data_IF_509782439727
#
_entry.id   IF_509782439727
#
_cell.length_a   1.000
_cell.length_b   1.000
_cell.length_c   1.000
_cell.angle_alpha   90.00
_cell.angle_beta   90.00
_cell.angle_gamma   90.00
#
_symmetry.space_group_name_H-M   'P 1'
#
loop_
_entity.id
_entity.type
_entity.pdbx_description
1 polymer ?
#
# COMPACT_ATOMS: atom_id res chain seq x y z
N UNK A 1 6.80 -3.90 42.76
CA UNK A 1 6.68 -2.35 42.96
C UNK A 1 7.18 -1.96 41.46
N UNK A 2 6.12 -1.45 40.81
CA UNK A 2 6.22 -0.92 39.80
C UNK A 2 7.27 -0.12 39.96
N UNK A 3 8.38 0.02 39.02
CA UNK A 3 9.70 1.33 38.45
C UNK A 3 9.17 2.72 38.42
N UNK A 4 9.73 3.25 39.04
CA UNK A 4 9.80 4.94 39.08
C UNK A 4 9.30 5.00 37.45
N UNK A 5 9.86 4.80 36.47
CA UNK A 5 9.34 4.96 34.92
C UNK A 5 8.01 4.27 34.69
N UNK A 6 8.00 3.18 35.17
CA UNK A 6 6.45 2.90 34.57
C UNK A 6 5.40 3.77 35.20
N UNK A 7 5.40 4.44 36.68
CA UNK A 7 4.67 5.61 36.74
C UNK A 7 4.46 6.65 36.02
N UNK A 8 5.84 7.18 35.61
CA UNK A 8 5.67 8.19 35.16
C UNK A 8 5.32 7.88 33.51
N UNK A 9 5.34 6.52 33.15
CA UNK A 9 4.75 5.90 31.61
C UNK A 9 3.31 5.89 31.76
N UNK A 10 2.84 5.62 32.88
CA UNK A 10 1.29 5.54 33.51
C UNK A 10 0.63 7.19 33.26
N UNK A 11 1.19 7.77 34.33
CA UNK A 11 1.41 9.14 34.48
C UNK A 11 0.79 10.03 32.81
N UNK A 12 2.10 9.76 32.02
CA UNK A 12 2.09 10.34 30.27
C UNK A 12 0.59 9.54 29.56
N UNK A 13 0.58 8.76 29.81
CA UNK A 13 -0.69 7.61 29.11
C UNK A 13 -1.38 8.19 29.37
N UNK A 14 -1.80 8.34 30.74
CA UNK A 14 -3.08 8.87 31.53
C UNK A 14 -3.39 10.39 30.57
N UNK A 15 -2.79 11.09 30.11
CA UNK A 15 -2.96 12.46 29.91
C UNK A 15 -2.18 13.31 28.32
N UNK A 16 -1.64 11.81 27.82
CA UNK A 16 -1.56 12.46 26.34
C UNK A 16 -2.76 13.19 25.42
N UNK A 17 -4.05 12.38 25.86
CA UNK A 17 -5.33 13.33 24.89
C UNK A 17 -5.72 14.47 25.73
N UNK A 18 -5.67 14.93 27.20
CA UNK A 18 -5.99 16.00 27.18
C UNK A 18 -5.69 17.40 27.45
N UNK A 19 -4.06 17.41 27.01
CA UNK A 19 -3.92 19.00 27.29
C UNK A 19 -3.18 19.41 26.01
N UNK A 20 -3.87 19.22 25.13
CA UNK A 20 -4.09 19.44 23.66
C UNK A 20 -2.79 19.26 22.62
N UNK A 21 -2.63 20.18 21.39
CA UNK A 21 -2.02 19.67 20.25
C UNK A 21 -0.47 19.45 20.80
N UNK A 22 -0.42 20.68 21.78
CA UNK A 22 1.22 21.10 21.97
C UNK A 22 1.61 19.98 23.31
N UNK A 23 1.25 20.39 24.02
CA UNK A 23 1.14 19.12 25.32
C UNK A 23 1.40 17.28 24.63
N UNK A 24 0.43 17.29 23.70
CA UNK A 24 0.20 15.82 23.25
C UNK A 24 2.01 15.54 22.90
N UNK A 25 2.43 16.22 21.90
CA UNK A 25 3.57 16.33 21.27
C UNK A 25 4.72 15.86 21.86
N UNK A 26 4.69 16.80 22.87
CA UNK A 26 5.74 16.72 24.28
C UNK A 26 5.50 15.29 24.84
N UNK A 27 4.37 14.74 25.58
CA UNK A 27 4.30 13.70 26.02
C UNK A 27 4.78 12.24 25.48
N UNK A 28 4.24 12.61 23.55
CA UNK A 28 4.29 11.67 22.82
C UNK A 28 6.12 11.66 22.67
N UNK A 29 7.10 12.55 22.62
CA UNK A 29 8.37 12.83 22.71
C UNK A 29 8.95 12.43 24.28
N UNK A 30 8.32 12.69 25.21
CA UNK A 30 8.66 12.05 26.19
C UNK A 30 8.58 10.48 26.83
N UNK A 31 7.58 9.81 26.16
CA UNK A 31 7.34 8.34 25.79
C UNK A 31 8.54 7.96 24.91
N UNK A 32 8.57 8.73 23.73
CA UNK A 32 9.90 8.32 23.05
C UNK A 32 11.00 8.34 23.78
N UNK A 33 11.42 9.39 24.41
CA UNK A 33 12.67 9.55 25.20
C UNK A 33 13.16 8.64 26.23
N UNK A 34 11.97 8.21 26.79
CA UNK A 34 11.99 6.91 27.80
C UNK A 34 12.06 5.35 27.17
N UNK A 35 11.72 5.69 25.76
CA UNK A 35 12.26 4.01 25.06
C UNK A 35 13.44 4.00 24.91
N UNK A 36 14.26 5.18 24.94
CA UNK A 36 16.12 4.86 24.82
C UNK A 36 16.44 4.21 25.57
N UNK A 37 16.27 3.66 27.24
CA UNK A 37 16.88 3.25 27.74
C UNK A 37 16.08 1.62 28.01
N UNK A 38 15.48 1.06 26.87
CA UNK A 38 14.28 -0.09 26.93
C UNK A 38 13.34 0.15 25.79
N UNK A 39 12.97 0.04 24.67
CA UNK A 39 12.29 0.47 23.69
C UNK A 39 11.73 -0.75 24.02
N UNK A 40 11.42 -2.19 23.90
CA UNK A 40 10.98 -3.66 24.37
C UNK A 40 10.02 -3.41 25.61
N UNK A 41 10.56 -2.82 26.74
CA UNK A 41 9.60 -2.23 27.85
C UNK A 41 8.85 -1.57 27.92
N UNK A 42 8.93 -0.29 26.94
CA UNK A 42 7.86 0.92 26.88
C UNK A 42 6.91 0.11 25.57
N UNK A 43 7.09 -0.26 24.74
CA UNK A 43 6.17 -0.90 24.00
C UNK A 43 5.31 -2.10 24.74
N UNK A 44 5.86 -2.84 25.05
CA UNK A 44 4.74 -3.77 26.02
C UNK A 44 3.90 -3.25 26.87
N UNK A 45 4.51 -2.24 27.37
CA UNK A 45 3.60 -1.38 28.57
C UNK A 45 2.62 -0.60 27.57
N UNK A 46 2.61 0.09 26.59
CA UNK A 46 2.17 0.88 25.91
C UNK A 46 0.96 -0.53 25.10
N UNK A 47 1.44 -1.93 24.95
CA UNK A 47 0.36 -2.74 24.23
C UNK A 47 -0.32 -2.97 25.38
N UNK A 48 0.03 -3.37 26.58
CA UNK A 48 -0.85 -4.12 27.57
C UNK A 48 -1.59 -2.61 28.17
N UNK A 49 -1.43 -1.67 28.11
CA UNK A 49 -2.47 -0.22 28.32
C UNK A 49 -3.46 -0.19 27.26
N UNK A 50 -2.88 -0.53 26.07
CA UNK A 50 -4.51 -0.69 24.86
C UNK A 50 -5.05 -1.68 24.54
N UNK A 51 -4.79 -3.05 25.59
CA UNK A 51 -5.21 -3.98 25.34
C UNK A 51 -6.43 -3.89 27.07
N UNK A 52 -6.10 -3.77 28.02
CA UNK A 52 -6.44 -3.40 29.08
C UNK A 52 -7.75 -2.25 29.29
N UNK A 53 -7.51 -1.34 28.57
CA UNK A 53 -8.39 -0.11 28.20
C UNK A 53 -8.84 0.17 26.61
N UNK A 54 -9.63 -0.69 26.54
CA UNK A 54 -11.19 -1.04 25.06
C UNK A 54 -11.10 0.50 24.33
N UNK A 55 -11.53 0.13 23.21
CA UNK A 55 -11.56 1.27 22.33
C UNK A 55 -13.02 1.99 22.97
N UNK A 56 -14.20 1.81 23.21
CA UNK A 56 -14.99 2.28 23.72
C UNK A 56 -15.29 2.90 25.69
N UNK A 57 -13.89 2.50 26.22
CA UNK A 57 -13.56 2.96 27.44
C UNK A 57 -12.53 4.17 27.18
N UNK A 58 -12.02 4.37 26.12
CA UNK A 58 -10.86 5.86 26.33
C UNK A 58 -11.27 6.76 25.67
N UNK A 59 -10.76 7.71 25.48
CA UNK A 59 -10.89 8.98 24.85
C UNK A 59 -10.08 8.39 23.11
N UNK A 60 -10.34 8.87 22.05
CA UNK A 60 -9.91 8.21 20.68
C UNK A 60 -8.34 9.08 20.39
N UNK A 61 -8.65 10.15 21.02
CA UNK A 61 -7.13 10.87 20.92
C UNK A 61 -6.35 10.69 21.62
N UNK A 62 -6.50 9.99 22.95
CA UNK A 62 -5.74 9.23 23.83
C UNK A 62 -5.02 7.93 22.97
N UNK A 63 -5.93 7.14 22.93
CA UNK A 63 -5.11 6.41 21.90
C UNK A 63 -4.37 6.50 20.95
N UNK A 64 -4.78 7.85 20.16
CA UNK A 64 -3.91 8.26 19.44
C UNK A 64 -2.66 8.49 19.74
N UNK A 65 -2.45 9.34 20.78
CA UNK A 65 -1.10 9.80 21.59
C UNK A 65 -0.56 8.32 21.48
N UNK A 66 -0.92 7.44 22.08
CA UNK A 66 -0.33 6.32 22.37
C UNK A 66 0.25 5.25 21.77
N UNK A 67 -0.58 5.48 20.23
CA UNK A 67 -0.24 4.51 18.80
C UNK A 67 1.15 5.19 18.17
N UNK A 68 0.58 6.93 18.34
CA UNK A 68 1.87 7.73 17.69
C UNK A 68 3.18 7.45 18.38
N UNK A 69 3.28 7.63 19.54
CA UNK A 69 4.61 7.03 20.76
C UNK A 69 4.83 6.22 20.10
N UNK A 70 4.11 4.80 20.04
CA UNK A 70 4.80 3.59 19.58
C UNK A 70 5.30 3.24 18.14
N UNK A 71 4.41 4.22 17.21
CA UNK A 71 5.04 4.57 15.63
C UNK A 71 6.39 4.83 15.86
N UNK A 72 6.41 6.57 16.47
CA UNK A 72 7.92 6.90 16.60
C UNK A 72 9.17 5.83 17.24
N UNK A 73 9.09 5.38 18.43
CA UNK A 73 9.57 4.65 18.69
C UNK A 73 9.84 3.03 18.08
N UNK A 74 9.04 2.71 17.19
CA UNK A 74 9.29 1.32 16.05
C UNK A 74 10.66 2.06 15.06
N UNK A 75 10.10 3.46 14.57
CA UNK A 75 11.09 4.04 13.57
C UNK A 75 12.04 4.14 13.74
N UNK A 76 12.34 4.63 15.32
CA UNK A 76 13.80 5.07 16.08
C UNK A 76 14.85 4.01 16.54
N UNK A 77 14.31 2.69 16.63
CA UNK A 77 14.94 2.07 16.94
C UNK A 77 15.93 1.21 16.01
N UNK A 78 15.58 1.62 14.29
CA UNK A 78 16.24 1.04 13.13
C UNK A 78 17.04 -0.17 13.26
N UNK A 79 18.30 -0.32 13.24
CA UNK A 79 18.43 -2.10 13.60
C UNK A 79 18.95 -2.49 14.48
N UNK A 80 19.06 -2.01 15.22
CA UNK A 80 18.83 -2.47 16.71
C UNK A 80 17.92 -3.52 17.32
N UNK A 81 16.67 -3.70 16.18
CA UNK A 81 16.07 -4.37 16.38
C UNK A 81 14.86 -4.76 17.53
N UNK A 82 13.69 -5.02 17.46
CA UNK A 82 13.05 -5.57 18.38
C UNK A 82 12.47 -7.55 18.47
N UNK A 83 12.63 -8.15 20.08
CA UNK A 83 12.25 -9.20 19.66
C UNK A 83 11.06 -9.89 18.75
N UNK A 84 11.33 -11.30 17.92
CA UNK A 84 10.40 -11.62 17.12
C UNK A 84 8.95 -11.56 17.71
N UNK A 85 8.85 -12.13 18.57
CA UNK A 85 7.84 -12.59 19.48
C UNK A 85 6.98 -10.91 19.69
N UNK A 86 7.96 -9.68 20.01
CA UNK A 86 6.83 -8.62 20.87
C UNK A 86 6.78 -8.51 19.45
N UNK A 87 7.68 -8.06 18.06
CA UNK A 87 6.98 -7.75 16.64
C UNK A 87 5.36 -8.00 16.54
N UNK A 88 5.19 -9.28 16.49
CA UNK A 88 3.64 -10.31 16.33
C UNK A 88 2.46 -9.12 17.24
N UNK A 89 3.04 -9.66 18.51
CA UNK A 89 1.83 -8.37 19.14
C UNK A 89 1.83 -6.87 19.07
N UNK A 90 2.80 -6.45 18.55
CA UNK A 90 2.65 -4.81 18.39
C UNK A 90 2.16 -5.08 16.93
N UNK A 91 2.17 -6.17 15.68
CA UNK A 91 1.55 -5.56 14.65
C UNK A 91 0.16 -5.99 14.96
N UNK A 92 -0.57 -7.17 15.81
CA UNK A 92 -1.84 -7.16 16.47
C UNK A 92 -2.76 -5.66 17.00
N UNK A 93 -1.71 -5.63 17.73
CA UNK A 93 -1.97 -4.07 18.39
C UNK A 93 -2.52 -3.04 16.91
N UNK A 94 -1.23 -2.92 16.60
CA UNK A 94 -1.79 -1.95 15.55
C UNK A 94 -2.52 -2.25 14.75
N UNK A 95 -2.90 -3.81 14.47
CA UNK A 95 -3.66 -3.55 12.87
C UNK A 95 -5.16 -3.92 14.18
N UNK A 96 -5.10 -3.93 15.24
CA UNK A 96 -6.83 -3.94 15.79
C UNK A 96 -7.29 -1.99 16.07
N UNK A 97 -6.37 -1.34 16.51
CA UNK A 97 -6.11 -0.34 16.35
C UNK A 97 -6.19 0.36 15.27
N UNK A 98 -6.16 0.27 14.43
CA UNK A 98 -5.90 0.42 12.54
C UNK A 98 -7.48 -0.01 11.88
N UNK A 99 -8.03 -0.86 12.17
CA UNK A 99 -9.58 -1.31 11.99
C UNK A 99 -10.17 -0.80 12.90
N UNK A 100 -10.40 0.03 14.38
CA UNK A 100 -11.30 0.89 14.85
C UNK A 100 -12.41 1.14 13.78
N UNK A 101 -11.98 1.94 12.40
CA UNK A 101 -12.82 2.46 11.92
C UNK A 101 -12.22 2.68 10.84
N UNK A 102 -13.97 2.88 9.99
CA UNK A 102 -13.19 2.47 8.30
C UNK A 102 -13.27 4.14 7.66
N UNK A 103 -13.07 5.43 8.43
CA UNK A 103 -12.84 6.30 7.88
C UNK A 103 -11.16 6.94 7.78
N UNK A 104 -11.28 7.30 6.67
CA UNK A 104 -9.83 7.44 6.05
C UNK A 104 -9.04 8.83 6.48
N UNK A 105 -9.83 9.49 7.31
CA UNK A 105 -9.40 10.39 8.05
C UNK A 105 -9.20 10.37 9.34
N UNK A 106 -9.26 9.32 10.24
CA UNK A 106 -9.18 9.29 11.77
C UNK A 106 -7.99 9.27 11.54
N UNK A 107 -7.08 10.30 12.64
CA UNK A 107 -6.06 9.92 12.89
C UNK A 107 -5.39 8.81 13.60
N UNK A 108 -6.22 8.40 14.15
CA UNK A 108 -6.00 7.01 14.86
C UNK A 108 -5.09 6.15 14.10
N UNK A 109 -6.18 5.86 13.12
CA UNK A 109 -6.42 4.87 11.72
C UNK A 109 -5.21 4.90 10.88
N UNK A 110 -4.74 6.25 10.97
CA UNK A 110 -3.57 6.90 9.83
C UNK A 110 -2.23 6.69 10.95
N UNK A 111 -1.99 7.09 12.49
CA UNK A 111 -0.96 6.34 13.03
C UNK A 111 -0.80 4.75 13.69
N UNK A 112 -1.80 4.48 13.42
CA UNK A 112 -1.93 2.81 13.51
C UNK A 112 -1.37 2.14 12.36
N UNK A 113 -1.66 2.86 10.97
CA UNK A 113 -1.29 2.26 9.51
C UNK A 113 0.19 2.92 9.61
N UNK A 114 0.77 3.77 10.32
CA UNK A 114 2.22 3.84 10.55
C UNK A 114 2.76 3.21 10.94
N UNK A 115 2.52 2.62 12.46
CA UNK A 115 3.06 1.55 13.43
C UNK A 115 2.96 -0.01 12.68
N UNK A 116 2.12 0.15 11.57
CA UNK A 116 2.06 -1.58 11.07
C UNK A 116 2.87 -1.46 10.02
N UNK A 117 2.61 -0.59 9.06
CA UNK A 117 3.50 -0.43 7.77
C UNK A 117 5.16 -0.09 8.43
N UNK A 118 5.63 0.24 9.78
CA UNK A 118 6.89 0.04 10.09
C UNK A 118 7.47 -0.66 10.71
N UNK A 119 6.40 -1.60 11.33
CA UNK A 119 6.96 -2.82 12.00
C UNK A 119 6.87 -3.72 11.04
N UNK A 120 6.29 -4.02 9.53
CA UNK A 120 6.57 -4.82 8.26
C UNK A 120 7.52 -4.44 7.52
N UNK A 121 8.21 -3.58 7.70
CA UNK A 121 9.39 -2.92 6.94
C UNK A 121 10.36 -3.65 7.67
N UNK A 122 10.07 -3.82 8.67
CA UNK A 122 11.47 -4.20 9.91
C UNK A 122 11.35 -5.92 9.88
N UNK A 123 10.17 -6.28 9.77
CA UNK A 123 9.21 -7.95 10.22
C UNK A 123 8.70 -8.84 9.12
N UNK A 124 9.10 -8.22 7.47
CA UNK A 124 8.86 -8.56 6.31
C UNK A 124 7.55 -9.76 6.30
N UNK A 125 8.30 -11.16 6.84
CA UNK A 125 7.95 -12.28 7.25
C UNK A 125 6.33 -12.58 8.11
N UNK A 126 6.71 -11.49 9.04
CA UNK A 126 5.47 -11.39 9.82
C UNK A 126 4.50 -10.87 9.66
N UNK A 127 4.64 -9.35 9.33
CA UNK A 127 3.98 -8.08 9.02
C UNK A 127 3.04 -8.67 7.95
N UNK A 128 3.50 -9.59 6.52
CA UNK A 128 3.00 -9.94 5.71
C UNK A 128 1.89 -11.37 6.05
N UNK A 129 2.38 -12.01 6.98
CA UNK A 129 1.29 -13.23 7.68
C UNK A 129 0.20 -12.80 8.50
N UNK A 130 0.76 -11.74 8.92
CA UNK A 130 -0.45 -10.85 10.35
C UNK A 130 -1.44 -9.98 9.39
N UNK A 131 -1.20 -9.24 8.04
CA UNK A 131 -1.55 -8.76 6.89
C UNK A 131 -2.53 -9.87 6.54
N UNK A 132 -2.15 -11.11 5.78
CA UNK A 132 -2.59 -12.17 4.80
C UNK A 132 -4.20 -12.49 6.06
N UNK A 133 -3.75 -13.33 7.28
CA UNK A 133 -4.55 -13.60 7.88
C UNK A 133 -5.94 -12.57 8.22
N UNK A 134 -5.27 -11.64 8.59
CA UNK A 134 -6.43 -10.17 8.72
C UNK A 134 -7.33 -10.30 7.78
N UNK A 135 -6.96 -10.49 6.29
CA UNK A 135 -7.47 -10.50 4.95
C UNK A 135 -9.00 -11.84 5.68
N UNK A 136 -10.09 -10.94 5.28
CA UNK A 136 -11.30 -12.53 5.64
C UNK A 136 -11.41 -13.23 4.79
N UNK A 137 -11.76 -14.17 4.77
CA UNK A 137 -12.26 -14.94 3.53
C UNK A 137 -13.58 -14.69 2.33
N UNK A 138 -13.79 -14.22 1.32
CA UNK A 138 -14.66 -14.04 1.01
C UNK A 138 -15.46 -12.66 1.29
N UNK A 139 -14.82 -11.62 1.83
CA UNK A 139 -15.17 -10.58 2.22
C UNK A 139 -14.66 -8.90 2.05
N UNK A 140 -15.38 -7.93 1.86
CA UNK A 140 -14.45 -6.90 2.16
C UNK A 140 -13.83 -6.39 3.33
N UNK A 141 -12.38 -6.47 2.48
CA UNK A 141 -11.05 -5.94 3.41
C UNK A 141 -11.41 -4.96 3.70
N UNK A 142 -11.20 -4.79 5.25
CA UNK A 142 -10.74 -3.10 5.86
C UNK A 142 -10.14 -2.33 5.15
N UNK A 143 -10.57 -0.92 5.13
CA UNK A 143 -10.07 -0.08 3.60
C UNK A 143 -8.61 0.60 4.46
N UNK A 144 -8.08 0.03 5.68
CA UNK A 144 -6.54 0.29 6.31
C UNK A 144 -5.79 -0.61 5.90
N UNK A 145 -6.56 -2.43 5.98
CA UNK A 145 -5.78 -3.29 5.44
C UNK A 145 -5.06 -3.20 3.87
N UNK A 146 -5.71 -2.31 3.05
CA UNK A 146 -5.65 -2.40 1.68
C UNK A 146 -4.59 -1.25 1.81
N UNK A 147 -4.44 -0.04 2.61
CA UNK A 147 -3.87 0.51 2.57
C UNK A 147 -2.46 0.26 3.20
N UNK A 148 -2.39 -1.16 3.90
CA UNK A 148 -1.12 -1.52 4.39
C UNK A 148 -0.39 -2.31 3.42
N UNK A 149 -1.26 -2.96 3.06
CA UNK A 149 -0.52 -3.71 1.50
C UNK A 149 -0.20 -2.94 1.10
N UNK A 150 -0.72 -1.91 0.44
CA UNK A 150 -0.16 -1.09 -0.82
C UNK A 150 1.41 -0.72 -0.54
N UNK A 151 1.16 0.44 1.40
CA UNK A 151 2.55 1.08 1.57
C UNK A 151 3.38 0.10 1.38
N UNK A 152 3.53 -1.35 2.39
CA UNK A 152 4.15 -2.07 1.76
C UNK A 152 5.09 -2.28 0.25
N UNK A 153 4.19 -2.59 -0.37
CA UNK A 153 4.48 -3.25 -1.56
C UNK A 153 5.49 -1.84 -2.03
N UNK A 154 4.72 -0.43 -2.19
CA UNK A 154 5.53 0.66 -2.29
C UNK A 154 7.13 1.17 -1.66
N UNK A 155 7.07 0.92 -0.38
CA UNK A 155 8.47 1.08 -0.02
C UNK A 155 9.37 -0.37 0.56
N UNK A 156 9.14 -1.83 0.05
CA UNK A 156 9.99 -2.72 0.79
C UNK A 156 9.46 -3.91 -0.48
N UNK A 157 9.36 -3.59 -2.16
CA UNK A 157 8.90 -4.33 -3.01
C UNK A 157 9.40 -5.90 -2.95
N UNK A 158 10.68 -5.34 -2.57
CA UNK A 158 11.66 -7.14 -2.65
C UNK A 158 11.11 -8.21 -1.78
N UNK A 159 10.83 -7.65 -0.65
CA UNK A 159 10.17 -7.95 0.97
C UNK A 159 9.08 -8.66 0.70
N UNK A 160 8.13 -8.70 0.03
CA UNK A 160 6.58 -8.83 -0.40
C UNK A 160 6.20 -9.74 -1.09
N UNK A 161 7.86 -9.81 -2.04
CA UNK A 161 7.45 -10.38 -3.64
C UNK A 161 7.03 -12.08 -3.07
N UNK A 162 7.03 -12.79 -2.38
CA UNK A 162 6.91 -14.26 -1.70
C UNK A 162 5.92 -14.41 -1.36
N UNK A 163 5.26 -13.10 -1.32
CA UNK A 163 3.72 -13.10 -0.95
C UNK A 163 2.74 -12.44 -1.34
N UNK A 164 3.01 -12.16 -2.81
CA UNK A 164 2.50 -11.11 -3.72
C UNK A 164 1.39 -12.11 -4.79
N UNK A 165 1.59 -13.24 -4.69
CA UNK A 165 0.45 -14.01 -5.03
C UNK A 165 -0.78 -14.98 -4.35
N UNK A 166 0.03 -14.71 -2.80
CA UNK A 166 -1.52 -14.74 -1.89
C UNK A 166 -2.26 -13.82 -1.60
N UNK A 167 -1.42 -12.61 -1.84
CA UNK A 167 -2.28 -11.04 -1.31
C UNK A 167 -3.15 -11.03 -2.59
N UNK A 168 -3.05 -11.38 -4.22
CA UNK A 168 -3.22 -11.16 -5.12
C UNK A 168 -4.86 -12.00 -5.25
N UNK A 169 -4.71 -13.18 -4.78
CA UNK A 169 -5.48 -14.57 -4.58
C UNK A 169 -6.43 -14.20 -3.83
N UNK A 170 -6.30 -13.54 -2.55
CA UNK A 170 -7.12 -12.80 -1.41
C UNK A 170 -7.85 -11.68 -2.03
N UNK A 171 -7.30 -11.14 -2.59
CA UNK A 171 -7.69 -9.81 -3.26
C UNK A 171 -8.58 -9.76 -4.53
N UNK A 172 -8.90 -11.44 -4.82
CA UNK A 172 -9.78 -11.49 -6.23
C UNK A 172 -10.87 -11.23 -6.13
N UNK A 173 -11.74 -11.99 -5.36
CA UNK A 173 -13.23 -12.20 -4.74
C UNK A 173 -13.53 -10.83 -3.99
N UNK A 174 -12.94 -10.29 -3.50
CA UNK A 174 -13.57 -8.49 -3.07
C UNK A 174 -13.54 -7.60 -4.49
N UNK A 175 -12.55 -7.68 -5.50
CA UNK A 175 -13.04 -7.25 -6.78
C UNK A 175 -13.99 -7.24 -7.25
N UNK A 176 -14.38 -8.07 -7.49
CA UNK A 176 -16.02 -8.53 -7.92
C UNK A 176 -17.10 -7.96 -7.06
N UNK A 177 -17.05 -8.30 -5.93
CA UNK A 177 -17.96 -7.50 -5.05
C UNK A 177 -17.69 -6.34 -4.65
N UNK A 178 -17.17 -5.62 -4.70
CA UNK A 178 -17.03 -4.07 -4.04
C UNK A 178 -17.57 -2.86 -4.99
N UNK A 179 -18.81 -2.64 -4.33
CA UNK A 179 -19.45 -1.67 -5.04
C UNK A 179 -19.11 -0.13 -4.61
N UNK A 180 -18.83 -0.14 -3.51
CA UNK A 180 -18.59 1.32 -2.99
C UNK A 180 -17.06 1.75 -3.57
N UNK A 181 -17.17 2.91 -3.73
CA UNK A 181 -15.53 3.92 -4.43
C UNK A 181 -14.73 3.90 -3.65
N UNK A 182 -14.61 3.94 -1.84
CA UNK A 182 -13.81 3.90 -1.32
C UNK A 182 -12.58 2.63 -1.68
N UNK A 183 -13.30 1.23 -1.49
CA UNK A 183 -13.36 0.03 -1.53
C UNK A 183 -12.61 -0.45 -3.21
N UNK A 184 -13.51 0.09 -4.11
CA UNK A 184 -12.68 -0.12 -5.43
C UNK A 184 -11.31 0.79 -5.57
N UNK A 185 -11.19 2.16 -5.04
CA UNK A 185 -9.96 2.85 -4.96
C UNK A 185 -8.95 2.20 -4.42
N UNK A 186 -9.34 1.70 -3.39
CA UNK A 186 -8.20 1.17 -2.57
C UNK A 186 -7.53 -0.78 -2.61
N UNK A 187 -9.07 -0.98 -3.43
CA UNK A 187 -8.79 -2.58 -3.99
C UNK A 187 -7.98 -2.38 -5.66
N UNK A 188 -7.91 -1.38 -6.00
CA UNK A 188 -7.17 -0.63 -7.31
C UNK A 188 -5.89 -0.64 -6.60
N UNK A 189 -5.55 0.12 -5.74
CA UNK A 189 -4.19 0.42 -4.96
C UNK A 189 -3.50 -0.34 -5.02
N UNK A 190 -3.94 -1.18 -3.99
CA UNK A 190 -3.47 -2.75 -3.81
C UNK A 190 -2.61 -3.21 -4.57
N UNK A 191 -3.69 -4.02 -5.26
CA UNK A 191 -3.59 -4.39 -6.66
C UNK A 191 -2.46 -4.21 -7.86
N UNK A 192 -2.31 -3.03 -7.71
CA UNK A 192 -1.71 -2.30 -8.66
C UNK A 192 0.02 -2.37 -8.07
N UNK A 193 0.09 -2.10 -6.73
CA UNK A 193 1.40 -1.47 -6.05
C UNK A 193 1.84 -2.93 -5.87
N UNK A 194 0.97 -4.57 -5.63
CA UNK A 194 1.18 -5.48 -5.60
C UNK A 194 2.16 -6.12 -6.82
N UNK A 195 1.72 -5.12 -8.19
CA UNK A 195 1.91 -5.84 -9.52
C UNK A 195 3.24 -4.65 -10.16
N UNK A 196 3.04 -3.24 -9.48
CA UNK A 196 4.35 -2.62 -9.97
C UNK A 196 5.44 -3.20 -9.03
N UNK A 197 5.59 -4.14 -8.17
CA UNK A 197 6.81 -4.55 -7.43
C UNK A 197 6.90 -5.42 -8.16
N UNK A 198 6.18 -6.61 -8.65
CA UNK A 198 6.56 -7.37 -9.46
C UNK A 198 7.45 -6.94 -10.61
N UNK A 199 6.71 -5.76 -11.48
CA UNK A 199 7.35 -5.21 -12.77
C UNK A 199 8.74 -4.50 -12.07
N UNK A 200 9.00 -4.15 -10.64
CA UNK A 200 9.96 -3.13 -10.89
C UNK A 200 11.12 -3.99 -10.06
N UNK A 201 10.97 -5.20 -9.60
CA UNK A 201 11.85 -6.31 -9.17
C UNK A 201 12.28 -7.42 -10.29
N UNK A 202 11.26 -7.76 -11.45
CA UNK A 202 11.61 -8.80 -12.74
C UNK A 202 11.98 -7.81 -14.07
N UNK A 203 12.48 -6.80 -13.89
CA UNK A 203 12.73 -6.45 -14.96
C UNK A 203 13.32 -6.98 -16.30
N UNK A 204 14.29 -7.93 -15.69
CA UNK A 204 14.93 -8.34 -16.56
C UNK A 204 15.01 -9.96 -16.50
N UNK A 205 14.18 -10.28 -16.18
CA UNK A 205 13.81 -12.08 -15.95
C UNK A 205 12.04 -12.60 -16.13
N UNK A 206 11.83 -12.18 -17.65
CA UNK A 206 10.68 -11.81 -17.95
C UNK A 206 9.76 -13.32 -17.29
N UNK A 207 10.34 -14.42 -17.74
CA UNK A 207 10.27 -15.94 -17.38
C UNK A 207 9.30 -16.07 -15.05
N UNK A 208 9.82 -15.13 -14.81
CA UNK A 208 9.61 -15.05 -13.38
C UNK A 208 8.58 -14.85 -12.79
N UNK A 209 7.32 -14.28 -14.17
CA UNK A 209 6.32 -13.33 -13.93
C UNK A 209 5.53 -14.40 -14.75
N UNK A 210 5.79 -15.17 -14.94
CA UNK A 210 4.83 -16.38 -15.70
C UNK A 210 4.09 -16.89 -14.80
N UNK A 211 4.05 -17.36 -13.59
CA UNK A 211 3.44 -17.78 -12.52
C UNK A 211 2.30 -16.68 -11.83
N UNK A 212 2.60 -15.60 -12.31
CA UNK A 212 1.22 -14.28 -12.05
C UNK A 212 0.30 -14.41 -13.14
N UNK A 213 0.48 -14.96 -14.27
CA UNK A 213 -0.15 -14.46 -15.65
C UNK A 213 -1.66 -14.49 -15.62
N UNK A 214 -2.05 -16.15 -15.11
CA UNK A 214 -3.77 -15.91 -15.02
C UNK A 214 -4.15 -15.17 -14.10
N UNK A 215 -3.81 -15.04 -12.83
CA UNK A 215 -4.12 -14.23 -11.98
C UNK A 215 -4.23 -12.75 -12.28
N UNK A 216 -3.03 -12.62 -12.94
CA UNK A 216 -3.12 -10.85 -13.02
C UNK A 216 -4.03 -10.31 -14.39
N UNK A 217 -4.58 -11.50 -15.43
CA UNK A 217 -5.20 -11.74 -16.43
C UNK A 217 -6.73 -11.42 -15.46
N UNK A 218 -6.66 -12.39 -15.04
CA UNK A 218 -8.25 -12.44 -14.21
C UNK A 218 -8.30 -10.70 -13.38
N UNK A 219 -7.46 -10.19 -12.69
CA UNK A 219 -7.35 -9.24 -12.17
C UNK A 219 -7.56 -8.15 -12.95
N UNK A 220 -6.92 -7.97 -14.29
CA UNK A 220 -7.32 -6.98 -15.50
C UNK A 220 -8.27 -7.47 -16.20
N UNK A 221 -9.07 -7.88 -15.60
CA UNK A 221 -10.41 -8.05 -16.45
C UNK A 221 -11.45 -7.44 -15.32
N UNK A 222 -11.45 -7.39 -14.11
CA UNK A 222 -12.09 -6.93 -13.30
C UNK A 222 -12.07 -4.96 -13.64
N UNK A 223 -10.57 -4.93 -13.29
CA UNK A 223 -10.56 -3.88 -13.96
C UNK A 223 -11.27 -2.90 -15.59
N UNK A 224 -11.14 -3.31 -16.41
CA UNK A 224 -11.38 -3.10 -17.32
C UNK A 224 -12.96 -3.59 -17.59
N UNK A 225 -14.21 -3.98 -17.32
CA UNK A 225 -14.83 -4.21 -16.65
C UNK A 225 -15.42 -3.00 -15.80
N UNK A 226 -15.92 -3.36 -14.58
CA UNK A 226 -16.99 -2.47 -13.79
C UNK A 226 -16.08 -0.85 -13.51
N UNK A 227 -14.46 -1.29 -13.18
CA UNK A 227 -14.07 -0.21 -12.65
C UNK A 227 -13.84 0.92 -13.78
N UNK A 228 -13.61 0.72 -15.01
CA UNK A 228 -13.11 1.54 -15.61
C UNK A 228 -14.02 2.50 -16.10
N UNK A 229 -15.32 2.05 -16.12
CA UNK A 229 -16.55 2.91 -16.20
C UNK A 229 -16.79 4.03 -15.01
N UNK A 230 -16.06 3.91 -14.00
CA UNK A 230 -16.53 4.89 -12.53
C UNK A 230 -16.13 6.32 -13.19
N UNK A 231 -16.73 7.00 -13.02
CA UNK A 231 -16.07 8.46 -13.58
C UNK A 231 -16.17 9.46 -11.91
N UNK A 232 -15.73 8.84 -10.70
CA UNK A 232 -15.43 8.97 -9.46
C UNK A 232 -13.89 9.29 -9.89
N UNK A 233 -13.35 10.77 -9.09
CA UNK A 233 -12.04 11.04 -9.80
C UNK A 233 -10.92 10.02 -9.13
N UNK A 234 -10.66 9.84 -7.85
CA UNK A 234 -9.93 9.08 -6.96
C UNK A 234 -9.73 7.60 -7.44
N UNK A 235 -11.42 7.39 -7.84
CA UNK A 235 -11.72 5.54 -8.37
C UNK A 235 -10.63 5.69 -9.86
N UNK A 236 -10.93 6.12 -10.62
CA UNK A 236 -10.56 6.43 -12.06
C UNK A 236 -9.03 6.56 -12.00
N UNK A 237 -8.54 7.96 -10.89
CA UNK A 237 -6.94 7.72 -11.07
C UNK A 237 -6.13 6.35 -10.46
N UNK A 238 -6.90 5.42 -9.66
CA UNK A 238 -5.82 4.55 -9.05
C UNK A 238 -6.62 2.86 -9.74
N UNK A 239 -7.81 3.04 -10.54
CA UNK A 239 -7.96 2.01 -11.76
C UNK A 239 -7.13 2.19 -13.16
N UNK A 240 -6.59 3.33 -13.41
CA UNK A 240 -5.71 3.61 -14.30
C UNK A 240 -4.10 3.01 -13.82
N UNK A 241 -3.88 3.66 -12.64
CA UNK A 241 -2.99 2.82 -12.07
C UNK A 241 -2.43 1.46 -12.17
N UNK A 242 -3.64 0.87 -11.50
CA UNK A 242 -3.54 -0.28 -11.87
C UNK A 242 -3.70 -1.45 -12.92
N UNK A 243 -4.63 -1.02 -14.19
CA UNK A 243 -4.89 -1.16 -15.12
C UNK A 243 -3.04 -1.41 -16.24
N UNK A 244 -2.18 -0.46 -15.49
CA UNK A 244 -1.33 -0.12 -15.78
C UNK A 244 -0.26 -1.49 -15.73
N UNK A 245 0.06 -0.98 -14.26
CA UNK A 245 0.39 -1.80 -13.64
C UNK A 245 0.32 -3.47 -13.74
N UNK A 246 -0.91 -3.78 -13.97
CA UNK A 246 -1.06 -5.51 -13.34
C UNK A 246 -0.98 -5.83 -15.31
N UNK A 247 -1.45 -4.40 -16.74
CA UNK A 247 -0.82 -5.64 -17.68
C UNK A 247 0.27 -5.13 -17.90
N UNK A 248 1.27 -4.88 -17.32
CA UNK A 248 2.87 -4.93 -17.44
C UNK A 248 2.90 -6.02 -16.93
N UNK A 249 2.33 -7.01 -15.88
CA UNK A 249 2.76 -8.25 -15.48
C UNK A 249 2.62 -9.50 -16.50
N UNK A 250 0.84 -9.19 -17.12
CA UNK A 250 0.53 -10.54 -18.27
C UNK A 250 1.57 -10.85 -18.82
N UNK A 251 1.45 -11.89 -19.35
CA UNK A 251 1.80 -12.72 -20.60
C UNK A 251 1.91 -11.82 -22.21
N UNK A 252 2.51 -12.27 -23.12
CA UNK A 252 2.92 -11.42 -23.91
C UNK A 252 1.81 -11.45 -24.81
N UNK A 253 1.26 -12.96 -25.23
CA UNK A 253 -0.44 -12.84 -25.98
C UNK A 253 -1.50 -12.12 -25.40
N UNK A 254 -1.49 -12.08 -24.22
CA UNK A 254 -2.81 -11.63 -23.52
C UNK A 254 -2.44 -10.16 -23.48
N UNK A 255 -1.13 -9.95 -23.46
CA UNK A 255 -0.47 -8.16 -23.66
C UNK A 255 -1.27 -7.58 -25.31
N UNK A 256 -0.80 -7.98 -26.40
CA UNK A 256 -1.00 -8.21 -27.77
C UNK A 256 -2.84 -8.07 -27.85
N UNK A 257 -3.10 -9.47 -27.32
CA UNK A 257 -4.58 -8.83 -27.22
C UNK A 257 -5.57 -7.48 -26.76
N UNK A 258 -4.92 -7.34 -25.63
CA UNK A 258 -5.63 -6.21 -25.07
C UNK A 258 -4.94 -4.97 -25.15
N UNK A 259 -3.88 -4.99 -25.77
CA UNK A 259 -2.74 -3.63 -25.98
C UNK A 259 -4.14 -2.61 -26.61
N UNK A 260 -4.86 -2.84 -27.56
CA UNK A 260 -5.90 -1.97 -28.13
C UNK A 260 -6.81 -1.32 -27.54
N UNK A 261 -7.28 -2.17 -26.26
CA UNK A 261 -7.83 -1.18 -24.84
C UNK A 261 -7.29 -1.05 -24.44
N UNK A 262 -5.89 -1.53 -23.42
CA UNK A 262 -5.27 -0.68 -22.57
C UNK A 262 -4.97 0.36 -22.85
N UNK A 263 -4.50 0.75 -23.56
CA UNK A 263 -3.47 1.95 -24.17
C UNK A 263 -4.30 3.10 -24.54
N UNK A 264 -5.42 2.71 -25.05
CA UNK A 264 -6.60 4.51 -24.84
C UNK A 264 -6.83 4.75 -23.08
N UNK A 265 -6.92 3.43 -22.33
CA UNK A 265 -7.66 3.99 -20.94
C UNK A 265 -6.35 4.56 -20.07
N UNK A 266 -5.05 4.26 -20.43
CA UNK A 266 -4.01 4.49 -19.55
C UNK A 266 -3.63 5.63 -19.81
N UNK A 267 -3.53 6.12 -21.02
CA UNK A 267 -3.15 7.33 -21.89
C UNK A 267 -4.30 8.31 -21.38
N UNK A 268 -5.58 8.11 -22.04
CA UNK A 268 -6.65 9.26 -21.39
C UNK A 268 -6.42 9.44 -20.10
N UNK A 269 -6.45 8.16 -19.17
CA UNK A 269 -6.36 8.46 -17.61
C UNK A 269 -5.42 9.92 -17.04
N UNK A 270 -3.94 9.20 -17.76
CA UNK A 270 -2.83 10.21 -16.88
C UNK A 270 -3.58 11.82 -18.17
N UNK A 271 -3.85 12.11 -19.10
CA UNK A 271 -4.15 13.38 -19.76
C UNK A 271 -4.83 13.96 -19.01
N UNK A 272 -6.42 13.10 -18.55
CA UNK A 272 -7.26 13.73 -17.34
C UNK A 272 -6.73 14.28 -16.09
N UNK A 273 -6.06 14.03 -15.71
CA UNK A 273 -5.98 14.01 -14.56
C UNK A 273 -4.83 15.70 -14.35
N UNK A 274 -4.45 16.70 -13.31
CA UNK A 274 -3.91 17.34 -13.46
C UNK A 274 -3.38 17.15 -11.59
N UNK A 275 -2.41 18.17 -11.33
CA UNK A 275 -1.79 18.76 -9.94
C UNK A 275 -0.76 17.25 -9.94
N UNK A 276 -0.78 17.01 -8.04
CA UNK A 276 -0.23 15.85 -7.55
C UNK A 276 -1.17 14.48 -7.82
N UNK A 277 -1.97 14.26 -8.70
CA UNK A 277 -2.78 13.37 -8.53
C UNK A 277 -2.95 12.84 -9.97
N UNK A 278 -1.81 13.06 -10.54
CA UNK A 278 -0.64 12.32 -11.94
C UNK A 278 0.12 11.57 -11.72
N UNK A 279 0.44 11.10 -10.36
CA UNK A 279 1.50 10.30 -9.57
C UNK A 279 1.10 9.04 -10.46
N UNK A 280 0.00 8.49 -9.83
CA UNK A 280 -0.13 7.18 -10.13
C UNK A 280 -1.11 6.67 -11.44
N UNK A 281 -1.34 7.87 -12.41
CA UNK A 281 -1.84 7.43 -13.66
C UNK A 281 -0.24 7.13 -13.86
N UNK A 282 0.82 8.20 -14.07
CA UNK A 282 1.89 8.16 -14.60
C UNK A 282 2.80 6.52 -14.41
N UNK A 283 2.67 6.73 -13.21
CA UNK A 283 2.91 5.18 -12.22
C UNK A 283 2.59 3.65 -13.24
N UNK A 284 1.12 3.74 -13.59
CA UNK A 284 0.48 3.08 -14.48
C UNK A 284 0.85 2.27 -15.85
N UNK A 285 1.18 4.50 -16.66
CA UNK A 285 1.50 4.08 -17.91
C UNK A 285 2.77 3.82 -17.90
N UNK A 286 3.79 3.89 -16.81
CA UNK A 286 5.17 2.96 -16.51
C UNK A 286 5.12 1.68 -17.15
N UNK A 287 4.19 0.77 -16.00
CA UNK A 287 4.18 -0.19 -16.11
C UNK A 287 3.99 -0.86 -17.50
N UNK A 288 2.90 0.25 -18.01
CA UNK A 288 2.42 -0.41 -19.54
C UNK A 288 3.41 -0.03 -20.82
N UNK A 289 4.22 0.61 -20.52
CA UNK A 289 5.49 0.77 -21.28
C UNK A 289 6.17 -0.06 -21.29
N UNK A 290 6.99 -0.41 -20.21
CA UNK A 290 7.91 -1.18 -19.41
C UNK A 290 7.92 -2.28 -20.06
N UNK A 291 6.89 -3.14 -20.71
CA UNK A 291 6.94 -4.33 -20.77
C UNK A 291 7.04 -4.20 -22.91
N UNK A 292 6.64 -3.32 -23.37
CA UNK A 292 5.97 -3.29 -24.82
C UNK A 292 7.53 -2.89 -25.65
N UNK A 293 8.41 -3.06 -24.05
CA UNK A 293 9.82 -2.60 -25.07
C UNK A 293 10.41 -3.92 -25.66
N UNK A 294 9.79 -5.41 -25.45
CA UNK A 294 9.71 -6.63 -26.48
C UNK A 294 9.00 -6.71 -27.65
N UNK A 295 8.25 -5.87 -27.87
CA UNK A 295 7.25 -5.67 -28.40
C UNK A 295 6.72 -4.97 -30.16
N UNK A 296 8.08 -4.16 -29.90
CA UNK A 296 7.96 -3.04 -31.14
C UNK A 296 8.53 -3.57 -32.49
N UNK A 297 8.67 -4.15 -32.39
CA UNK A 297 8.20 -5.50 -34.22
C UNK A 297 6.97 -4.76 -34.81
N UNK A 298 5.83 -5.32 -33.88
CA UNK A 298 4.63 -5.65 -34.05
C UNK A 298 3.32 -4.55 -34.23
N UNK A 299 3.71 -3.33 -33.20
CA UNK A 299 3.12 -2.48 -32.64
C UNK A 299 2.91 -1.13 -33.74
N UNK A 300 4.56 -0.75 -34.91
CA UNK A 300 4.61 -0.28 -35.75
C UNK A 300 3.32 -0.27 -36.91
N UNK A 301 2.17 -1.07 -37.22
CA UNK A 301 1.31 -1.54 -38.09
C UNK A 301 0.42 -0.71 -38.04
N UNK A 302 -0.25 -0.44 -36.91
CA UNK A 302 -1.50 -0.13 -36.63
C UNK A 302 -1.86 0.87 -36.08
N UNK A 303 -0.74 1.60 -35.16
CA UNK A 303 -0.69 2.87 -34.04
C UNK A 303 0.32 3.98 -34.65
N UNK A 304 1.49 3.78 -35.46
CA UNK A 304 2.59 4.62 -35.32
C UNK A 304 3.16 4.71 -37.17
N UNK A 305 2.36 5.57 -38.11
CA UNK A 305 3.56 5.80 -39.46
C UNK A 305 4.23 6.76 -38.94
N UNK A 306 5.42 6.22 -38.66
CA UNK A 306 7.12 7.25 -38.69
C UNK A 306 7.91 6.76 -38.92
N UNK A 307 9.09 7.50 -39.95
CA UNK A 307 10.03 6.66 -40.50
C UNK A 307 11.24 7.20 -38.92
N UNK A 308 11.67 5.43 -38.75
CA UNK A 308 12.74 5.00 -38.15
C UNK A 308 13.95 5.11 -38.93
N UNK A 309 14.96 6.39 -38.93
CA UNK A 309 16.31 6.25 -38.83
C UNK A 309 17.23 5.73 -38.14
N UNK A 310 17.91 4.54 -38.27
CA UNK A 310 18.62 3.75 -37.12
C UNK A 310 20.43 4.32 -36.61
N UNK A 311 20.77 5.52 -37.09
CA UNK A 311 21.59 6.48 -37.44
C UNK A 311 21.63 7.43 -36.22
N UNK A 312 20.35 7.70 -35.67
CA UNK A 312 20.80 9.02 -34.79
C UNK A 312 19.48 8.01 -33.67
N UNK A 313 20.98 8.15 -32.53
CA UNK A 313 19.73 7.57 -31.43
C UNK A 313 19.28 8.38 -30.28
N UNK A 314 18.42 9.66 -31.24
CA UNK A 314 17.58 10.58 -30.83
C UNK A 314 15.92 10.18 -31.56
N UNK A 315 15.04 10.23 -30.41
CA UNK A 315 13.54 10.37 -30.70
C UNK A 315 13.62 12.20 -31.13
N UNK A 316 12.91 12.60 -32.01
CA UNK A 316 12.53 13.60 -32.43
C UNK A 316 10.74 13.51 -32.91
N UNK A 317 9.87 14.16 -31.40
CA UNK A 317 8.77 13.71 -31.65
C UNK A 317 7.98 15.11 -32.17
N UNK A 318 7.04 15.01 -33.33
CA UNK A 318 6.50 16.23 -34.06
C UNK A 318 5.08 15.97 -34.04
N UNK A 319 4.34 16.73 -33.07
CA UNK A 319 3.05 16.43 -32.91
C UNK A 319 2.27 17.50 -33.90
N UNK A 320 1.54 16.35 -34.60
CA UNK A 320 0.32 16.72 -35.34
C UNK A 320 -0.65 17.31 -34.47
N UNK A 321 -1.18 18.53 -34.38
CA UNK A 321 -2.39 18.58 -33.86
C UNK A 321 -3.64 18.39 -34.97
N UNK A 322 -4.49 17.59 -33.86
CA UNK A 322 -5.81 17.74 -34.49
C UNK A 322 -6.86 18.36 -33.29
#
# INVERSE_FOLDING_TARGET
MKTAAELCLAALIENVGSGGPNFRREAIGAIAKLSENGASAVLRFCVTWLTEHGVNSTPVMQRCGVVCAMATIVEGVGDAGLPKGEAIALLQCGIREMTVNSDLTSELSQEALRLVVGLCVMFPAEGCRELLSSLGDNTLPHLFLLLAISHLAEKVPECILPYVKEFLTRLLPPLGIAKQDNHRMLLSRACGSLAEALVRMHFDASNALEEYNDLMYSTLNFFLGDYSRCNERRVRTLVVYAIGCVFGVCGDEKRVELAGKVAPLVIYGVRRERGHDVLFPLRGLSGFFRTLRMGCALLYGHLWRGHFNPSCRHWSISVQKM
#
